data_IF_201043410301
#
_entry.id   IF_201043410301
#
_cell.length_a   1.000
_cell.length_b   1.000
_cell.length_c   1.000
_cell.angle_alpha   90.00
_cell.angle_beta   90.00
_cell.angle_gamma   90.00
#
_symmetry.space_group_name_H-M   'P 1'
#
loop_
_entity.id
_entity.type
_entity.pdbx_description
1 polymer ?
#
# COMPACT_ATOMS: atom_id res chain seq x y z
N UNK A 1 11.50 10.60 -8.72
CA UNK A 1 11.65 9.78 -7.33
C UNK A 1 10.91 9.16 -7.21
N UNK A 2 9.43 8.84 -7.02
CA UNK A 2 8.96 7.14 -7.04
C UNK A 2 9.62 6.04 -7.22
N UNK A 3 10.40 6.06 -8.54
CA UNK A 3 10.87 4.49 -9.18
C UNK A 3 11.84 4.54 -8.01
N UNK A 4 12.75 5.62 -8.00
CA UNK A 4 13.99 5.21 -6.62
C UNK A 4 13.08 4.46 -5.27
N UNK A 5 11.84 5.02 -5.08
CA UNK A 5 11.65 4.55 -3.42
C UNK A 5 11.00 3.38 -3.69
N UNK A 6 10.76 2.59 -4.99
CA UNK A 6 9.59 1.74 -5.29
C UNK A 6 11.32 0.47 -5.51
N UNK A 7 12.18 0.89 -5.89
CA UNK A 7 13.28 -0.42 -5.89
C UNK A 7 13.70 -0.79 -4.76
N UNK A 8 13.74 0.46 -3.77
CA UNK A 8 14.30 0.43 -1.95
C UNK A 8 13.02 -0.79 -1.87
N UNK A 9 11.72 -0.12 -2.05
CA UNK A 9 10.61 -0.87 -0.97
C UNK A 9 10.63 -2.65 -1.62
N UNK A 10 10.97 -2.67 -3.23
CA UNK A 10 11.28 -4.21 -4.02
C UNK A 10 12.09 -4.40 -3.46
N UNK A 11 13.34 -4.31 -2.53
CA UNK A 11 14.43 -4.79 -2.87
C UNK A 11 14.08 -5.45 -0.89
N UNK A 12 13.39 -4.29 -0.01
CA UNK A 12 12.78 -4.70 1.74
C UNK A 12 12.02 -5.67 1.17
N UNK A 13 11.11 -5.69 0.60
CA UNK A 13 9.69 -6.54 0.55
C UNK A 13 10.35 -8.49 -0.07
N UNK A 14 11.28 -8.37 -0.94
CA UNK A 14 12.12 -9.34 -1.53
C UNK A 14 12.83 -10.31 -0.29
N UNK A 15 13.54 -9.25 0.78
CA UNK A 15 13.94 -10.07 1.37
C UNK A 15 13.15 -11.18 2.20
N UNK A 16 12.15 -10.75 2.38
CA UNK A 16 10.84 -11.58 3.06
C UNK A 16 10.41 -12.37 1.91
N UNK A 17 10.82 -12.16 0.85
CA UNK A 17 10.29 -13.24 -0.13
C UNK A 17 8.70 -13.05 -0.72
N UNK A 18 8.35 -11.58 -0.98
CA UNK A 18 6.99 -11.35 -0.98
C UNK A 18 7.23 -10.20 -2.52
N UNK A 19 6.63 -10.45 -3.37
CA UNK A 19 6.91 -10.14 -4.44
C UNK A 19 5.57 -8.70 -4.77
N UNK A 20 6.17 -7.49 -5.07
CA UNK A 20 5.00 -6.11 -4.89
C UNK A 20 5.00 -6.13 -5.73
N UNK A 21 5.38 -6.54 -7.42
CA UNK A 21 4.89 -6.42 -9.02
C UNK A 21 3.80 -7.01 -8.82
N UNK A 22 3.49 -8.47 -8.32
CA UNK A 22 2.68 -9.25 -8.65
C UNK A 22 1.34 -9.23 -7.44
N UNK A 23 1.71 -8.18 -6.60
CA UNK A 23 0.70 -7.92 -5.62
C UNK A 23 -0.23 -6.35 -6.12
N UNK A 24 0.58 -5.83 -6.94
CA UNK A 24 0.17 -4.43 -7.47
C UNK A 24 -0.61 -4.97 -8.95
N UNK A 25 -0.15 -5.75 -9.52
CA UNK A 25 -1.35 -6.60 -10.61
C UNK A 25 -2.46 -6.53 -10.14
N UNK A 26 -2.20 -7.47 -8.97
CA UNK A 26 -3.90 -8.29 -8.10
C UNK A 26 -4.71 -6.87 -7.78
N UNK A 27 -3.79 -6.35 -7.06
CA UNK A 27 -4.95 -4.75 -6.62
C UNK A 27 -5.53 -3.73 -7.98
N UNK A 28 -4.69 -4.30 -9.08
CA UNK A 28 -5.33 -3.06 -10.51
C UNK A 28 -6.80 -4.04 -10.89
N UNK A 29 -6.81 -5.37 -10.46
CA UNK A 29 -8.03 -6.06 -11.09
C UNK A 29 -9.23 -5.82 -9.73
N UNK A 30 -8.88 -4.81 -8.48
CA UNK A 30 -9.87 -5.01 -7.84
C UNK A 30 -11.41 -4.02 -8.23
N UNK A 31 -12.07 -4.76 -8.54
CA UNK A 31 -12.79 -3.16 -8.90
C UNK A 31 -13.90 -2.72 -7.43
N UNK A 32 -13.33 -1.79 -6.95
CA UNK A 32 -13.68 -1.43 -5.86
C UNK A 32 -15.12 0.02 -6.14
N UNK A 33 -16.52 0.07 -5.67
CA UNK A 33 -17.30 1.49 -5.66
C UNK A 33 -17.48 1.28 -4.32
N UNK A 34 -16.56 2.34 -3.98
CA UNK A 34 -16.79 2.51 -2.70
C UNK A 34 -16.19 4.27 -2.52
N UNK A 35 -16.94 5.13 -1.68
CA UNK A 35 -16.59 6.63 -1.50
C UNK A 35 -15.30 6.64 -0.94
N UNK A 36 -14.73 5.91 0.12
CA UNK A 36 -13.82 5.62 0.76
C UNK A 36 -12.96 4.99 -0.21
N UNK A 37 -12.91 4.62 -1.15
CA UNK A 37 -11.99 3.67 -1.81
C UNK A 37 -10.75 3.51 -1.69
N UNK A 38 -10.16 4.82 -1.72
CA UNK A 38 -8.51 4.86 -1.30
C UNK A 38 -7.93 4.00 0.23
N UNK A 39 -8.56 4.57 1.19
CA UNK A 39 -8.29 3.45 2.54
C UNK A 39 -8.67 2.27 2.35
N UNK A 40 -9.71 1.87 1.62
CA UNK A 40 -9.60 0.38 1.50
C UNK A 40 -9.07 -0.30 0.63
N UNK A 41 -8.41 -0.28 -0.68
CA UNK A 41 -7.42 -0.55 -1.16
C UNK A 41 -6.17 -0.55 -0.77
N UNK A 42 -5.80 0.55 -0.01
CA UNK A 42 -4.52 0.77 1.35
C UNK A 42 -4.28 -0.45 2.42
N UNK A 43 -5.22 -0.85 2.49
CA UNK A 43 -5.67 -1.98 3.85
C UNK A 43 -5.38 -3.21 2.80
N UNK A 44 -6.22 -2.91 1.56
CA UNK A 44 -5.85 -4.41 1.06
C UNK A 44 -4.43 -4.70 0.81
N UNK A 45 -3.88 -3.58 0.26
CA UNK A 45 -2.13 -3.59 -0.29
C UNK A 45 -1.31 -4.02 0.84
N UNK A 46 -2.11 -3.57 1.99
CA UNK A 46 -1.10 -3.87 3.18
C UNK A 46 -1.14 -5.36 3.47
N UNK A 47 -2.23 -5.57 3.66
CA UNK A 47 -2.78 -7.47 3.73
C UNK A 47 -1.75 -8.31 2.53
N UNK A 48 -1.78 -7.75 1.74
CA UNK A 48 -0.96 -8.44 0.19
C UNK A 48 0.20 -8.47 0.66
N UNK A 49 1.06 -7.28 1.02
CA UNK A 49 2.44 -7.11 1.55
C UNK A 49 2.87 -8.10 2.78
N UNK A 50 2.22 -8.60 3.39
CA UNK A 50 2.22 -8.75 4.56
C UNK A 50 3.19 -10.40 3.93
N UNK A 51 4.27 -10.76 5.01
CA UNK A 51 5.07 -12.11 4.95
C UNK A 51 4.00 -13.09 5.46
N UNK A 52 2.77 -13.21 5.25
CA UNK A 52 2.35 -14.28 5.78
C UNK A 52 2.55 -16.15 6.22
N UNK A 53 3.09 -16.18 5.32
CA UNK A 53 4.09 -17.50 5.24
C UNK A 53 4.94 -17.49 6.91
N UNK A 54 5.85 -16.47 7.21
CA UNK A 54 7.07 -16.16 8.12
C UNK A 54 5.92 -16.25 9.59
N UNK A 55 4.60 -15.87 9.53
CA UNK A 55 3.48 -15.58 10.57
C UNK A 55 3.25 -17.07 11.15
N UNK A 56 2.89 -17.57 9.91
CA UNK A 56 2.06 -18.91 10.49
C UNK A 56 3.62 -20.08 10.71
N UNK A 57 4.48 -19.58 10.07
CA UNK A 57 5.63 -20.49 10.35
C UNK A 57 6.26 -20.48 12.00
N UNK A 58 5.73 -19.47 12.70
CA UNK A 58 5.99 -19.11 14.31
C UNK A 58 4.89 -19.59 14.81
N UNK A 59 3.51 -19.19 14.20
CA UNK A 59 2.41 -19.76 15.02
C UNK A 59 2.55 -21.01 15.27
N UNK A 60 2.87 -22.24 13.89
CA UNK A 60 3.06 -23.65 14.08
C UNK A 60 4.33 -24.15 15.15
N UNK A 61 5.32 -23.11 14.98
CA UNK A 61 6.19 -23.33 16.22
C UNK A 61 5.69 -23.32 17.49
N UNK A 62 4.74 -22.68 17.95
CA UNK A 62 3.98 -22.10 18.94
C UNK A 62 4.47 -20.94 19.56
N UNK A 63 5.38 -19.96 18.97
CA UNK A 63 6.42 -18.89 19.13
C UNK A 63 5.56 -17.92 18.94
N UNK A 64 4.45 -17.53 19.79
CA UNK A 64 3.98 -16.06 19.52
C UNK A 64 4.54 -15.29 19.92
N UNK A 65 5.26 -14.97 20.89
CA UNK A 65 6.66 -13.52 20.83
C UNK A 65 6.89 -13.35 19.92
N UNK A 66 7.67 -14.48 18.80
CA UNK A 66 8.40 -14.14 17.42
C UNK A 66 7.15 -13.68 16.70
N UNK A 67 5.78 -14.15 16.33
CA UNK A 67 4.65 -13.86 15.82
C UNK A 67 4.51 -12.50 16.07
N UNK A 68 4.55 -11.98 17.29
CA UNK A 68 3.87 -10.54 17.60
C UNK A 68 5.08 -9.45 17.91
N UNK A 69 6.28 -9.68 17.62
CA UNK A 69 7.38 -8.66 16.84
C UNK A 69 7.45 -8.61 15.43
N UNK A 70 7.26 -9.98 14.59
CA UNK A 70 7.57 -9.90 13.56
C UNK A 70 6.06 -8.99 12.74
N UNK A 71 4.56 -8.85 13.68
CA UNK A 71 3.50 -8.21 13.27
C UNK A 71 3.95 -6.42 13.46
N UNK A 72 4.64 -6.34 14.28
CA UNK A 72 5.37 -4.72 14.56
C UNK A 72 6.04 -4.50 13.33
N UNK A 73 7.22 -5.21 13.54
CA UNK A 73 8.26 -5.26 12.64
C UNK A 73 7.63 -4.86 10.91
N UNK A 74 6.52 -5.70 10.49
CA UNK A 74 6.12 -5.44 9.43
C UNK A 74 5.65 -4.22 9.27
N UNK A 75 5.08 -3.44 9.96
CA UNK A 75 4.05 -2.39 10.00
C UNK A 75 5.36 -1.23 9.13
N UNK A 76 6.61 -1.41 9.94
CA UNK A 76 7.31 -0.33 9.51
C UNK A 76 8.07 -0.49 8.16
N UNK A 77 7.81 -1.66 7.49
CA UNK A 77 7.97 -1.86 5.69
C UNK A 77 7.45 -0.73 4.75
N UNK A 78 8.32 -0.67 3.98
CA UNK A 78 7.96 1.07 3.27
C UNK A 78 6.54 0.63 2.34
N UNK A 79 5.65 0.01 2.55
CA UNK A 79 4.30 0.25 1.90
C UNK A 79 3.83 1.11 1.37
N UNK A 80 4.24 2.41 1.56
CA UNK A 80 3.74 4.06 1.19
C UNK A 80 4.85 4.05 -0.48
N UNK A 81 5.27 3.41 -0.44
CA UNK A 81 6.21 3.42 -1.66
C UNK A 81 5.65 2.31 -2.91
N UNK A 82 5.33 1.13 -2.27
CA UNK A 82 4.70 0.51 -3.80
C UNK A 82 3.06 1.39 -3.50
N UNK A 83 2.58 1.93 -2.72
CA UNK A 83 1.70 2.67 -3.33
C UNK A 83 1.28 3.68 -3.84
N UNK A 84 2.15 4.21 -3.86
CA UNK A 84 3.16 5.52 -5.05
C UNK A 84 2.93 5.12 -6.83
N UNK A 85 3.69 3.69 -6.74
CA UNK A 85 3.78 3.31 -7.58
C UNK A 85 2.70 2.47 -8.19
N UNK A 86 1.60 1.80 -7.35
CA UNK A 86 0.77 1.61 -8.29
C UNK A 86 -0.39 3.26 -8.86
N UNK A 87 -0.26 3.91 -7.87
CA UNK A 87 -1.01 5.81 -8.27
C UNK A 87 -0.58 5.86 -9.37
N UNK A 88 1.13 5.44 -10.01
CA UNK A 88 1.43 6.34 -10.90
C UNK A 88 1.62 5.23 -11.98
N UNK A 89 0.87 4.02 -12.41
CA UNK A 89 0.32 3.22 -13.12
C UNK A 89 -1.04 3.60 -13.26
N UNK A 90 -1.66 3.74 -12.13
CA UNK A 90 -2.68 3.94 -12.45
C UNK A 90 -3.45 5.46 -13.10
N UNK A 91 -2.24 6.09 -13.33
CA UNK A 91 -2.05 7.72 -13.71
C UNK A 91 -2.94 8.91 -12.96
N UNK A 92 -3.46 8.32 -11.48
CA UNK A 92 -3.15 9.26 -10.29
C UNK A 92 -2.79 9.75 -9.32
N UNK A 93 -3.03 11.08 -8.93
CA UNK A 93 -1.97 11.68 -8.05
C UNK A 93 -1.72 10.81 -6.61
N UNK A 94 -0.36 10.91 -6.50
CA UNK A 94 0.37 10.06 -5.30
C UNK A 94 0.06 10.89 -4.38
N UNK A 95 0.06 10.52 -2.82
CA UNK A 95 0.68 11.13 -1.81
C UNK A 95 -0.46 12.01 -1.25
N UNK A 96 -0.91 13.73 -1.53
CA UNK A 96 -1.16 14.53 -0.98
C UNK A 96 -1.96 15.58 -1.56
N UNK A 97 -1.32 15.43 -3.03
CA UNK A 97 -1.80 16.35 -4.58
C UNK A 97 -3.19 16.19 -4.95
N UNK A 98 -3.45 15.46 -4.64
CA UNK A 98 -5.06 15.54 -5.08
C UNK A 98 -6.12 16.52 -4.30
N UNK A 99 -5.30 16.90 -2.90
CA UNK A 99 -6.03 18.02 -2.04
C UNK A 99 -5.90 19.16 -3.08
N UNK A 100 -4.83 19.66 -3.75
CA UNK A 100 -4.53 20.37 -4.61
C UNK A 100 -6.42 20.64 -5.86
N UNK A 101 -6.00 19.57 -6.26
CA UNK A 101 -7.86 19.36 -7.28
C UNK A 101 -8.69 19.69 -6.38
N UNK A 102 -8.87 19.25 -5.36
CA UNK A 102 -10.18 19.39 -4.52
C UNK A 102 -9.64 21.00 -4.26
N UNK A 103 -9.41 21.54 -3.50
CA UNK A 103 -9.29 23.06 -3.39
C UNK A 103 -9.47 23.74 -4.70
N UNK A 104 -9.29 23.46 -5.77
CA UNK A 104 -9.65 23.99 -6.93
C UNK A 104 -10.80 24.10 -7.20
N UNK A 105 -11.21 22.97 -7.03
CA UNK A 105 -12.60 22.90 -7.43
C UNK A 105 -13.82 23.37 -6.38
N UNK A 106 -13.35 23.48 -5.12
CA UNK A 106 -13.89 24.07 -4.47
C UNK A 106 -14.38 25.38 -4.51
N UNK A 107 -13.27 25.99 -4.77
CA UNK A 107 -13.04 27.77 -5.00
C UNK A 107 -13.92 28.11 -6.60
N UNK A 108 -13.73 26.71 -7.25
CA UNK A 108 -14.36 27.14 -8.76
C UNK A 108 -15.96 27.21 -8.75
N UNK A 109 -16.26 25.87 -8.42
CA UNK A 109 -17.83 25.40 -8.25
C UNK A 109 -18.51 25.25 -6.98
N UNK A 110 -17.47 25.14 -5.45
CA UNK A 110 -18.71 25.23 -4.34
C UNK A 110 -18.58 26.58 -3.89
N UNK A 111 -18.55 27.75 -4.47
CA UNK A 111 -17.84 28.99 -3.70
C UNK A 111 -19.38 29.95 -4.31
N UNK A 112 -19.62 28.60 -5.52
CA UNK A 112 -20.34 29.75 -6.38
C UNK A 112 -22.04 29.08 -6.01
N UNK A 113 -22.33 28.24 -4.77
CA UNK A 113 -23.49 27.93 -4.64
C UNK A 113 -23.96 28.07 -3.20
#
# INVERSE_FOLDING_TARGET
>A
MVEKGYEFARKAYAAYGVDTDAVIKRLQKLQISLHCWQGVLKAILIALLEPTELLLLEEKRGNYGNRLALMEEFKTLPFGAVWDKYCLEMQVPAGSDWMLDVRKYEEKVLSKR
#
